data_IF_536843929640
#
_entry.id   IF_536843929640
#
_cell.length_a   1.000
_cell.length_b   1.000
_cell.length_c   1.000
_cell.angle_alpha   90.00
_cell.angle_beta   90.00
_cell.angle_gamma   90.00
#
_symmetry.space_group_name_H-M   'P 1'
#
loop_
_entity.id
_entity.type
_entity.pdbx_description
1 polymer ?
#
# COMPACT_ATOMS: atom_id res chain seq x y z
N UNK A 1 6.32 -17.71 -28.79
CA UNK A 1 4.57 -17.70 -28.68
C UNK A 1 4.83 -17.24 -27.30
N UNK A 2 4.24 -15.29 -27.47
CA UNK A 2 4.22 -14.77 -26.09
C UNK A 2 3.04 -15.23 -25.17
N UNK A 3 3.39 -15.67 -24.15
CA UNK A 3 1.86 -16.29 -23.06
C UNK A 3 1.75 -15.10 -22.45
N UNK A 4 0.20 -14.39 -23.08
CA UNK A 4 -0.40 -13.28 -22.19
C UNK A 4 -0.35 -13.70 -20.44
N UNK A 5 0.07 -12.94 -19.61
CA UNK A 5 0.10 -13.08 -18.13
C UNK A 5 -1.58 -13.03 -17.67
N UNK A 6 -1.95 -13.93 -16.47
CA UNK A 6 -3.39 -14.12 -16.20
C UNK A 6 -3.61 -12.68 -15.82
N UNK A 7 -4.89 -12.05 -15.73
CA UNK A 7 -5.30 -10.79 -15.39
C UNK A 7 -6.41 -11.09 -14.64
N UNK A 8 -6.73 -10.64 -13.50
CA UNK A 8 -7.82 -11.26 -12.56
C UNK A 8 -7.96 -9.33 -12.04
N UNK A 9 -9.58 -9.09 -12.01
CA UNK A 9 -10.24 -8.06 -11.14
C UNK A 9 -10.25 -8.19 -10.21
N UNK A 10 -9.90 -6.97 -8.27
CA UNK A 10 -10.42 -7.50 -7.82
C UNK A 10 -10.74 -6.43 -7.07
N UNK A 11 -11.88 -6.34 -6.14
CA UNK A 11 -12.20 -4.99 -5.28
C UNK A 11 -11.53 -4.84 -4.77
N UNK A 12 -11.36 -3.16 -4.50
CA UNK A 12 -11.09 -2.68 -3.32
C UNK A 12 -11.63 -1.21 -2.96
N UNK A 13 -11.29 -0.72 -1.87
CA UNK A 13 -11.29 0.82 -2.05
C UNK A 13 -9.85 1.59 -1.60
N UNK A 14 -10.14 3.08 -2.06
CA UNK A 14 -9.17 3.84 -1.90
C UNK A 14 -8.92 4.17 -0.37
N UNK A 15 -7.35 3.54 -0.60
CA UNK A 15 -6.80 3.93 0.78
C UNK A 15 -6.28 5.21 1.28
N UNK A 16 -6.31 5.82 0.52
CA UNK A 16 -6.20 8.01 0.25
C UNK A 16 -7.17 7.78 1.49
N UNK A 17 -7.33 8.08 2.41
CA UNK A 17 -7.70 9.38 3.08
C UNK A 17 -8.34 10.51 3.32
N UNK A 18 -9.10 10.96 1.96
CA UNK A 18 -9.60 11.52 1.32
C UNK A 18 -11.44 11.44 1.45
N UNK A 19 -12.13 12.16 1.41
CA UNK A 19 -13.39 11.84 1.65
C UNK A 19 -14.50 11.21 0.68
N UNK A 20 -13.89 10.86 -0.74
CA UNK A 20 -14.07 10.06 -1.88
C UNK A 20 -14.53 8.84 -1.83
N UNK A 21 -13.96 8.25 -0.21
CA UNK A 21 -13.56 6.83 -0.66
C UNK A 21 -13.51 5.90 -1.45
N UNK A 22 -12.87 6.22 -2.69
CA UNK A 22 -13.65 5.99 -4.24
C UNK A 22 -13.43 4.09 -4.36
N UNK A 23 -14.36 3.27 -4.29
CA UNK A 23 -14.15 1.87 -4.82
C UNK A 23 -13.30 1.52 -6.04
N UNK A 24 -12.63 0.84 -6.22
CA UNK A 24 -11.88 0.36 -7.21
C UNK A 24 -11.69 -1.05 -7.54
N UNK A 25 -11.20 -1.10 -8.99
CA UNK A 25 -11.49 -2.57 -9.54
C UNK A 25 -9.77 -2.39 -9.87
N UNK A 26 -8.97 -3.69 -9.43
CA UNK A 26 -7.99 -3.70 -9.57
C UNK A 26 -7.35 -4.73 -10.14
N UNK A 27 -6.48 -4.88 -11.22
CA UNK A 27 -6.22 -6.07 -11.64
C UNK A 27 -5.08 -6.25 -11.17
N UNK A 28 -5.08 -7.84 -11.21
CA UNK A 28 -4.50 -8.96 -10.25
C UNK A 28 -3.54 -9.62 -11.59
N UNK A 29 -2.20 -9.73 -11.79
CA UNK A 29 -1.52 -10.71 -12.68
C UNK A 29 -0.45 -11.38 -11.80
N UNK A 30 -1.37 -12.53 -12.34
CA UNK A 30 -0.62 -13.52 -11.63
C UNK A 30 -0.87 -14.16 -10.58
N UNK A 31 -1.91 -13.87 -9.60
CA UNK A 31 -2.31 -14.03 -8.18
C UNK A 31 -1.23 -12.97 -7.27
N UNK A 32 -0.36 -12.63 -7.41
CA UNK A 32 0.40 -11.70 -6.38
C UNK A 32 1.17 -10.37 -6.93
N UNK A 33 1.01 -9.75 -8.17
CA UNK A 33 1.05 -8.40 -8.35
C UNK A 33 0.03 -7.78 -8.91
N UNK A 34 -0.06 -6.58 -8.69
CA UNK A 34 -1.19 -5.33 -9.44
C UNK A 34 -0.87 -4.71 -10.49
N UNK A 35 -1.78 -4.93 -11.46
CA UNK A 35 -1.88 -4.07 -12.93
C UNK A 35 -2.37 -2.55 -13.02
N UNK A 36 -3.15 -1.88 -13.81
CA UNK A 36 -3.58 -0.93 -13.52
C UNK A 36 -4.88 -0.93 -12.33
N UNK A 37 -5.11 0.32 -11.98
CA UNK A 37 -5.99 0.37 -10.98
C UNK A 37 -7.01 1.54 -11.56
N UNK A 38 -8.59 1.10 -11.61
CA UNK A 38 -9.28 1.63 -12.32
C UNK A 38 -10.76 2.02 -10.79
N UNK A 39 -11.61 2.94 -11.22
CA UNK A 39 -12.76 3.39 -10.60
C UNK A 39 -13.67 2.58 -10.65
N UNK A 40 -13.73 2.14 -9.63
CA UNK A 40 -14.97 0.76 -9.93
C UNK A 40 -16.37 1.62 -10.60
N UNK A 41 -17.19 0.49 -11.53
CA UNK A 41 -18.31 1.33 -11.71
C UNK A 41 -20.27 1.25 -11.08
N UNK A 42 -19.35 0.59 -10.14
CA UNK A 42 -20.49 -0.11 -9.08
C UNK A 42 -20.96 1.09 -8.03
N UNK A 43 -19.77 1.72 -7.83
CA UNK A 43 -20.06 3.32 -6.75
C UNK A 43 -20.18 4.51 -7.92
N UNK A 44 -21.62 4.26 -7.57
CA UNK A 44 -22.60 5.87 -8.10
C UNK A 44 -21.88 6.98 -7.94
N UNK A 45 -21.64 7.19 -6.62
CA UNK A 45 -20.80 8.35 -6.41
C UNK A 45 -19.71 9.20 -7.36
N UNK A 46 -18.78 8.18 -7.06
CA UNK A 46 -17.83 8.62 -8.12
C UNK A 46 -17.54 7.72 -9.10
N UNK A 47 -18.44 7.61 -9.85
CA UNK A 47 -19.01 6.77 -11.32
C UNK A 47 -18.34 6.50 -12.06
N UNK A 48 -17.03 5.14 -11.44
CA UNK A 48 -15.52 4.94 -11.60
C UNK A 48 -14.69 5.48 -11.97
N UNK A 49 -14.59 6.98 -11.50
CA UNK A 49 -13.61 7.85 -11.86
C UNK A 49 -12.40 8.00 -10.54
N UNK A 50 -11.04 7.77 -10.67
CA UNK A 50 -10.17 7.99 -10.02
C UNK A 50 -8.91 9.07 -10.26
N UNK A 51 -8.56 9.83 -9.32
CA UNK A 51 -7.56 10.62 -9.16
C UNK A 51 -6.54 10.12 -9.75
N UNK A 52 -5.37 11.24 -10.22
CA UNK A 52 -4.17 10.51 -10.77
C UNK A 52 -3.01 9.78 -9.86
N UNK A 53 -3.67 10.06 -8.55
CA UNK A 53 -2.92 9.42 -7.57
C UNK A 53 -3.04 7.84 -7.47
N UNK A 54 -4.92 7.34 -7.65
CA UNK A 54 -5.10 6.15 -7.92
C UNK A 54 -4.80 5.46 -9.39
N UNK A 55 -4.73 6.26 -10.20
CA UNK A 55 -4.31 5.73 -11.64
C UNK A 55 -3.10 5.20 -11.81
N UNK A 56 -1.88 5.60 -10.88
CA UNK A 56 -0.73 5.35 -10.77
C UNK A 56 -0.31 4.42 -9.51
N UNK A 57 -1.51 4.14 -8.75
CA UNK A 57 -0.64 3.16 -7.62
C UNK A 57 -0.13 1.85 -8.04
N UNK A 58 0.23 0.90 -8.93
CA UNK A 58 0.96 0.14 -8.98
C UNK A 58 2.28 0.71 -8.80
N UNK A 59 3.02 1.83 -9.27
CA UNK A 59 4.28 2.71 -9.03
C UNK A 59 4.44 2.48 -7.70
N UNK A 60 3.45 3.05 -6.45
CA UNK A 60 3.62 2.92 -5.20
C UNK A 60 4.22 1.79 -4.54
N UNK A 61 2.88 0.68 -5.28
CA UNK A 61 2.99 -0.72 -4.52
C UNK A 61 4.61 -1.57 -4.73
N UNK A 62 5.35 -1.15 -6.17
CA UNK A 62 5.99 -1.87 -6.73
C UNK A 62 7.13 -0.90 -6.65
N UNK A 63 7.56 -0.04 -6.03
CA UNK A 63 8.27 0.93 -5.86
C UNK A 63 9.70 0.31 -4.96
N UNK A 64 10.91 0.25 -5.07
CA UNK A 64 11.87 0.00 -4.73
C UNK A 64 12.46 0.31 -3.49
N UNK A 65 11.97 1.59 -3.30
CA UNK A 65 12.50 2.08 -1.56
C UNK A 65 10.94 2.17 -0.70
N UNK A 66 10.07 1.00 -1.03
CA UNK A 66 8.75 0.74 0.13
C UNK A 66 9.50 -0.11 0.71
N UNK A 67 9.09 1.00 2.22
CA UNK A 67 9.35 0.19 3.45
C UNK A 67 8.84 -1.41 3.47
N UNK A 68 9.29 -2.39 3.66
CA UNK A 68 8.77 -4.01 3.67
C UNK A 68 9.32 -4.58 5.32
N UNK A 69 9.67 -3.84 6.09
CA UNK A 69 10.27 -4.19 7.62
C UNK A 69 10.35 -3.23 8.29
N UNK A 70 9.64 -3.47 9.92
CA UNK A 70 9.86 -2.91 11.11
C UNK A 70 11.30 -2.27 11.29
N UNK A 71 11.63 -1.19 11.67
CA UNK A 71 12.80 -0.27 11.60
C UNK A 71 12.79 0.44 12.76
N UNK A 72 14.18 0.15 13.47
CA UNK A 72 13.78 0.91 14.72
C UNK A 72 15.33 1.87 14.31
N UNK A 73 15.32 3.51 14.91
CA UNK A 73 15.99 4.51 15.17
C UNK A 73 17.10 4.59 16.16
N UNK A 74 18.04 4.59 15.47
CA UNK A 74 19.59 3.95 15.71
C UNK A 74 20.68 5.30 16.28
N UNK A 75 20.26 6.45 15.31
CA UNK A 75 20.66 7.59 16.00
C UNK A 75 19.97 8.69 16.18
N UNK A 76 20.40 9.82 16.08
CA UNK A 76 19.80 11.30 16.79
C UNK A 76 18.36 11.39 15.51
N UNK A 77 17.73 12.26 16.20
CA UNK A 77 16.17 12.25 15.67
C UNK A 77 16.45 13.04 14.25
N UNK A 78 16.33 12.76 12.99
CA UNK A 78 16.66 13.41 11.67
C UNK A 78 17.77 12.64 10.75
N UNK A 79 18.69 11.88 11.58
CA UNK A 79 19.83 11.39 11.31
C UNK A 79 19.67 10.20 9.54
N UNK A 80 18.59 10.03 10.07
CA UNK A 80 18.18 7.99 8.91
C UNK A 80 18.69 7.63 9.47
N UNK A 81 18.89 7.66 10.13
CA UNK A 81 19.89 6.33 11.03
C UNK A 81 18.89 5.48 11.29
N UNK A 82 18.78 4.05 10.75
CA UNK A 82 17.69 2.77 10.80
C UNK A 82 18.21 1.66 10.95
N UNK A 83 18.31 1.13 11.84
CA UNK A 83 18.39 -0.87 11.72
C UNK A 83 17.38 -1.56 11.68
N UNK A 84 17.05 -2.77 10.93
CA UNK A 84 16.04 -3.26 10.78
C UNK A 84 15.79 -4.20 12.01
N UNK A 85 14.70 -4.70 12.59
CA UNK A 85 14.03 -5.49 13.56
C UNK A 85 12.37 -6.36 12.94
N UNK A 86 12.48 -7.17 13.81
CA UNK A 86 11.73 -8.27 13.95
C UNK A 86 10.00 -7.03 14.13
N UNK A 87 9.16 -8.26 13.60
CA UNK A 87 7.73 -7.22 13.99
C UNK A 87 7.07 -7.73 15.91
N UNK A 88 7.71 -8.64 16.33
CA UNK A 88 7.19 -8.97 17.49
C UNK A 88 7.99 -8.23 18.46
N UNK A 89 9.89 -7.63 18.21
CA UNK A 89 10.26 -6.92 18.63
C UNK A 89 9.90 -5.47 18.44
N UNK A 90 9.55 -4.81 17.42
CA UNK A 90 8.75 -3.76 16.83
C UNK A 90 7.82 -3.51 17.73
N UNK A 91 6.92 -4.21 18.23
CA UNK A 91 5.43 -4.25 18.79
C UNK A 91 5.49 -4.11 20.17
N UNK A 92 6.60 -5.04 20.57
CA UNK A 92 7.11 -4.96 22.02
C UNK A 92 7.68 -3.93 22.73
N UNK A 93 8.60 -3.34 22.11
CA UNK A 93 9.11 -2.02 22.31
C UNK A 93 8.17 -0.71 22.56
N UNK A 94 7.46 -0.75 21.33
CA UNK A 94 6.24 0.41 21.58
C UNK A 94 5.48 -0.42 22.40
N UNK A 95 5.42 -1.48 23.11
CA UNK A 95 4.44 -1.60 24.04
C UNK A 95 4.41 -0.64 25.21
N UNK A 96 5.94 -1.42 25.23
CA UNK A 96 6.46 -1.35 26.71
C UNK A 96 6.66 0.14 27.16
N UNK A 97 7.15 1.28 26.08
CA UNK A 97 7.39 2.67 26.22
C UNK A 97 6.25 2.93 26.33
N UNK A 98 4.88 2.48 26.02
CA UNK A 98 3.83 3.31 26.39
C UNK A 98 3.43 3.22 27.46
N UNK A 99 3.14 1.68 28.31
CA UNK A 99 3.23 1.43 29.58
C UNK A 99 3.65 2.16 30.54
N UNK A 100 5.16 2.56 30.23
CA UNK A 100 6.17 3.51 30.81
C UNK A 100 5.56 4.91 31.24
N UNK A 101 4.84 5.68 30.04
CA UNK A 101 4.52 6.68 30.09
C UNK A 101 3.04 6.88 31.02
#
# INVERSE_FOLDING_TARGET
>A
MNAHAKVEIRHSTCPHDCPSACALDVEVIEGSSIGRVHGSKLQTYTAGVVCAKVARYAERIHHPDRVLHPLRRTGPKGSNSFSRISWDEALDEIAARFDAA
#
